data_IF_635440962979
#
_entry.id   IF_635440962979
#
_cell.length_a   1.000
_cell.length_b   1.000
_cell.length_c   1.000
_cell.angle_alpha   90.00
_cell.angle_beta   90.00
_cell.angle_gamma   90.00
#
_symmetry.space_group_name_H-M   'P 1'
#
loop_
_entity.id
_entity.type
_entity.pdbx_description
1 polymer ?
#
# COMPACT_ATOMS: atom_id res chain seq x y z
N UNK A 1 -3.49 -2.17 -16.65
CA UNK A 1 -4.81 -3.07 -15.85
C UNK A 1 -4.65 -2.02 -14.43
N UNK A 2 -5.45 -1.66 -13.48
CA UNK A 2 -5.33 -0.96 -12.98
C UNK A 2 -5.39 -1.92 -11.45
N UNK A 3 -4.41 -2.18 -10.69
CA UNK A 3 -4.16 -3.50 -9.50
C UNK A 3 -5.15 -2.61 -8.76
N UNK A 4 -6.34 -3.70 -8.38
CA UNK A 4 -6.96 -3.00 -7.05
C UNK A 4 -6.22 -3.05 -5.45
N UNK A 5 -6.32 -2.58 -4.55
CA UNK A 5 -5.71 -2.62 -3.58
C UNK A 5 -6.50 -4.14 -2.47
N UNK A 6 -7.61 -4.64 -3.08
CA UNK A 6 -7.84 -5.56 -2.27
C UNK A 6 -7.22 -6.97 -3.23
N UNK A 7 -6.25 -6.57 -4.17
CA UNK A 7 -6.07 -8.00 -4.96
C UNK A 7 -4.34 -8.39 -4.38
N UNK A 8 -3.70 -7.23 -3.73
CA UNK A 8 -2.71 -7.33 -3.03
C UNK A 8 -2.70 -8.44 -1.96
N UNK A 9 -3.70 -8.70 -1.80
CA UNK A 9 -3.99 -9.45 -0.43
C UNK A 9 -3.37 -9.18 0.70
N UNK A 10 -3.60 -7.58 1.16
CA UNK A 10 -3.26 -6.73 2.74
C UNK A 10 -3.83 -7.43 3.42
N UNK A 11 -4.05 -7.29 4.88
CA UNK A 11 -5.01 -7.42 5.88
C UNK A 11 -6.07 -6.75 5.72
N UNK A 12 -7.17 -7.44 6.30
CA UNK A 12 -8.54 -7.01 5.83
C UNK A 12 -8.82 -5.12 6.30
N UNK A 13 -7.86 -5.29 7.17
CA UNK A 13 -8.61 -4.29 8.54
C UNK A 13 -7.49 -2.83 7.83
N UNK A 14 -6.30 -3.78 6.87
CA UNK A 14 -5.61 -2.34 6.34
C UNK A 14 -6.29 -1.60 5.16
N UNK A 15 -7.05 -2.83 4.07
CA UNK A 15 -8.02 -3.03 3.14
C UNK A 15 -8.74 -1.85 3.15
N UNK A 16 -9.92 -2.14 4.10
CA UNK A 16 -10.60 -1.31 5.24
C UNK A 16 -10.22 0.29 5.45
N UNK A 17 -9.07 0.57 5.98
CA UNK A 17 -8.37 1.94 6.42
C UNK A 17 -8.26 2.34 4.78
N UNK A 18 -7.79 1.63 3.71
CA UNK A 18 -7.05 2.68 2.66
C UNK A 18 -8.39 2.66 1.68
N UNK A 19 -9.22 1.73 1.83
CA UNK A 19 -10.62 2.47 1.14
C UNK A 19 -11.83 3.63 2.15
N UNK A 20 -11.44 3.84 3.56
CA UNK A 20 -12.16 4.81 4.20
C UNK A 20 -11.10 6.47 3.48
N UNK A 21 -9.62 6.06 3.37
CA UNK A 21 -9.08 7.04 2.91
C UNK A 21 -9.61 7.51 1.33
N UNK A 22 -10.29 6.77 0.97
CA UNK A 22 -10.14 6.79 -0.79
C UNK A 22 -9.19 6.28 -1.58
N UNK A 23 -8.59 5.27 -1.26
CA UNK A 23 -7.70 4.77 -2.02
C UNK A 23 -8.54 2.89 -2.15
N UNK A 24 -8.75 3.20 -3.38
CA UNK A 24 -9.25 1.61 -4.34
C UNK A 24 -8.36 1.00 -5.36
N UNK A 25 -7.58 1.58 -5.54
CA UNK A 25 -6.47 0.96 -6.56
C UNK A 25 -5.28 1.15 -5.82
N UNK A 26 -3.58 0.12 -6.50
CA UNK A 26 -2.38 1.21 -6.14
C UNK A 26 -2.17 2.43 -6.77
N UNK A 27 -2.77 2.91 -7.88
CA UNK A 27 -2.09 4.53 -8.83
C UNK A 27 -2.89 5.53 -8.40
N UNK A 28 -3.67 5.33 -6.98
CA UNK A 28 -4.62 6.39 -6.21
C UNK A 28 -3.35 7.02 -5.11
N UNK A 29 -2.25 5.71 -4.62
CA UNK A 29 -0.89 5.73 -3.81
C UNK A 29 0.22 6.18 -4.38
N UNK A 30 0.34 6.38 -5.87
CA UNK A 30 1.54 6.54 -6.81
C UNK A 30 2.19 8.16 -6.11
N UNK A 31 1.05 9.10 -5.52
CA UNK A 31 1.67 10.06 -5.53
C UNK A 31 1.79 10.58 -4.02
N UNK A 32 1.99 9.35 -3.46
CA UNK A 32 2.37 9.08 -2.04
C UNK A 32 3.68 8.68 -1.69
N UNK A 33 4.13 9.41 -0.42
CA UNK A 33 6.15 9.02 -0.40
C UNK A 33 5.91 7.89 0.69
N UNK A 34 7.13 7.31 0.27
CA UNK A 34 7.34 6.03 1.33
C UNK A 34 7.02 6.26 2.60
N UNK A 35 7.44 7.21 3.56
CA UNK A 35 6.99 8.09 4.43
C UNK A 35 5.63 7.95 5.01
N UNK A 36 4.67 8.24 4.13
CA UNK A 36 3.06 8.62 4.01
C UNK A 36 2.71 7.51 3.89
N UNK A 37 2.74 6.34 3.33
CA UNK A 37 2.34 5.26 2.99
C UNK A 37 2.73 4.35 4.73
N UNK A 38 3.27 4.47 4.85
CA UNK A 38 4.38 3.84 5.86
C UNK A 38 3.22 4.38 7.33
N UNK A 39 3.15 5.80 7.51
CA UNK A 39 2.08 6.36 8.66
C UNK A 39 0.52 6.20 8.85
N UNK A 40 0.29 5.12 7.65
CA UNK A 40 -1.39 4.80 7.53
C UNK A 40 -1.86 4.05 8.82
N UNK A 41 -2.16 4.07 9.44
CA UNK A 41 -2.65 2.66 10.60
C UNK A 41 -2.77 1.47 9.98
N UNK A 42 -2.25 0.70 10.76
CA UNK A 42 -2.44 -0.54 10.22
C UNK A 42 -1.57 -1.01 9.13
N UNK A 43 -0.18 0.06 8.61
CA UNK A 43 0.59 -0.22 7.48
C UNK A 43 2.01 -1.12 8.43
N UNK A 44 1.59 -2.53 8.41
CA UNK A 44 3.32 -3.06 8.78
C UNK A 44 4.28 -3.19 7.91
N UNK A 45 5.31 -3.94 7.94
CA UNK A 45 6.23 -3.68 6.80
C UNK A 45 6.23 -4.93 5.96
N UNK A 46 5.60 -5.68 6.28
CA UNK A 46 5.19 -6.91 5.19
C UNK A 46 4.31 -6.26 4.01
N UNK A 47 3.07 -5.99 4.70
CA UNK A 47 2.12 -5.02 3.63
C UNK A 47 2.54 -3.63 3.09
N UNK A 48 3.34 -2.87 3.54
CA UNK A 48 4.42 -1.94 3.14
C UNK A 48 5.02 -2.54 1.36
N UNK A 49 5.74 -4.15 1.58
CA UNK A 49 6.20 -4.11 0.78
C UNK A 49 6.14 -4.66 -0.72
N UNK A 50 4.84 -5.34 -0.41
CA UNK A 50 3.55 -5.71 -1.31
C UNK A 50 3.29 -4.23 -1.77
N UNK A 51 2.59 -3.49 -0.99
CA UNK A 51 2.25 -2.12 -1.72
C UNK A 51 3.45 -1.43 -2.68
N UNK A 52 4.60 -1.69 -2.73
CA UNK A 52 5.36 -1.16 -3.35
C UNK A 52 5.87 -1.87 -3.87
N UNK A 53 6.06 -3.17 -3.79
CA UNK A 53 5.99 -3.82 -5.52
C UNK A 53 4.87 -3.74 -6.16
N UNK A 54 4.10 -3.81 -6.16
CA UNK A 54 2.56 -2.97 -6.70
C UNK A 54 2.52 -1.44 -7.26
N UNK A 55 3.45 -0.58 -6.65
CA UNK A 55 3.54 0.65 -6.82
C UNK A 55 5.25 0.47 -8.42
N UNK A 56 5.65 -0.64 -8.11
CA UNK A 56 6.86 -0.34 -8.48
C UNK A 56 8.45 0.12 -8.06
N UNK A 57 7.59 0.44 -6.98
CA UNK A 57 9.28 1.04 -5.88
C UNK A 57 9.80 -0.24 -5.33
N UNK A 58 11.04 0.12 -4.97
CA UNK A 58 12.04 -0.89 -4.39
C UNK A 58 11.45 -1.03 -2.46
N UNK A 59 11.06 -1.78 -2.48
CA UNK A 59 10.94 -1.91 -0.51
C UNK A 59 12.30 -1.79 0.58
N UNK A 60 11.80 -0.46 1.27
CA UNK A 60 12.56 -0.50 2.13
C UNK A 60 12.63 -1.79 2.85
N UNK A 61 14.63 -1.84 2.52
CA UNK A 61 15.53 -2.66 3.01
C UNK A 61 15.76 -4.02 2.43
N UNK A 62 16.85 -3.99 1.55
CA UNK A 62 17.96 -4.80 2.04
C UNK A 62 19.18 -3.98 1.20
N UNK A 63 19.76 -3.59 2.38
CA UNK A 63 21.81 -2.82 2.12
C UNK A 63 21.95 -3.08 3.27
#
# INVERSE_FOLDING_TARGET
MKTKISDLKLKPSLCDELHQLGFEIVDDMQHLSNADILRIPGMGGVSYRRLAAALGREPYGRH
#
